data_IF_965023923758
#
_entry.id   IF_965023923758
#
_cell.length_a   1.000
_cell.length_b   1.000
_cell.length_c   1.000
_cell.angle_alpha   90.00
_cell.angle_beta   90.00
_cell.angle_gamma   90.00
#
_symmetry.space_group_name_H-M   'P 1'
#
loop_
_entity.id
_entity.type
_entity.pdbx_description
1 polymer ?
#
# COMPACT_ATOMS: atom_id res chain seq x y z
N UNK A 1 -30.79 0.85 -26.44
CA UNK A 1 -29.02 0.94 -26.34
C UNK A 1 -29.28 2.14 -26.57
N UNK A 2 -28.81 3.47 -26.30
CA UNK A 2 -28.18 4.75 -26.85
C UNK A 2 -27.14 4.52 -27.64
N UNK A 3 -26.98 5.80 -28.86
CA UNK A 3 -25.82 6.07 -29.08
C UNK A 3 -24.24 6.13 -28.11
N UNK A 4 -25.00 6.74 -27.29
CA UNK A 4 -23.47 7.13 -25.99
C UNK A 4 -23.22 5.92 -25.25
N UNK A 5 -24.31 4.84 -25.10
CA UNK A 5 -24.26 3.71 -24.30
C UNK A 5 -22.93 2.87 -25.43
N UNK A 6 -22.98 3.01 -26.39
CA UNK A 6 -22.54 1.77 -26.98
C UNK A 6 -21.07 2.27 -27.35
N UNK A 7 -21.51 3.98 -27.21
CA UNK A 7 -19.80 4.32 -27.42
C UNK A 7 -19.25 4.33 -25.79
N UNK A 8 -19.47 4.19 -25.04
CA UNK A 8 -18.68 3.86 -23.52
C UNK A 8 -18.41 2.52 -23.95
N UNK A 9 -19.60 1.15 -24.20
CA UNK A 9 -18.92 -0.11 -24.23
C UNK A 9 -17.91 -0.52 -24.88
N UNK A 10 -17.24 0.71 -25.75
CA UNK A 10 -16.64 0.43 -27.00
C UNK A 10 -15.18 0.87 -26.59
N UNK A 11 -15.29 2.27 -25.58
CA UNK A 11 -14.19 2.69 -24.81
C UNK A 11 -13.67 1.89 -23.67
N UNK A 12 -14.59 0.59 -23.19
CA UNK A 12 -14.07 0.20 -22.18
C UNK A 12 -14.06 1.09 -20.75
N UNK A 13 -15.04 1.91 -20.58
CA UNK A 13 -14.97 2.55 -19.89
C UNK A 13 -15.54 2.23 -18.26
N UNK A 14 -14.85 2.22 -17.53
CA UNK A 14 -15.20 1.75 -16.04
C UNK A 14 -14.25 3.03 -14.84
N UNK A 15 -15.15 2.78 -13.92
CA UNK A 15 -15.39 4.17 -12.76
C UNK A 15 -13.41 3.21 -12.10
N UNK A 16 -12.46 4.19 -11.50
CA UNK A 16 -11.98 3.32 -10.87
C UNK A 16 -11.92 2.78 -9.51
N UNK A 17 -11.50 1.87 -9.54
CA UNK A 17 -11.36 0.84 -8.39
C UNK A 17 -10.16 0.92 -7.20
N UNK A 18 -10.07 0.82 -5.79
CA UNK A 18 -8.68 0.08 -5.07
C UNK A 18 -9.88 -0.55 -3.90
N UNK A 19 -8.39 -1.42 -3.72
CA UNK A 19 -8.66 -2.46 -2.66
C UNK A 19 -8.28 -1.79 -1.06
N UNK A 20 -8.98 -2.13 -0.39
CA UNK A 20 -7.95 -1.64 1.31
C UNK A 20 -8.37 -2.43 2.43
N UNK A 21 -7.25 -3.17 2.59
CA UNK A 21 -7.44 -4.22 3.86
C UNK A 21 -7.52 -3.35 5.32
N UNK A 22 -8.62 -3.76 5.88
CA UNK A 22 -8.73 -3.82 7.26
C UNK A 22 -8.63 -4.84 8.36
N UNK A 23 -7.95 -4.54 9.29
CA UNK A 23 -7.02 -5.31 10.64
C UNK A 23 -8.43 -4.96 11.39
N UNK A 24 -9.82 -5.86 11.46
CA UNK A 24 -10.64 -5.61 12.53
C UNK A 24 -10.50 -6.52 14.09
N UNK A 25 -9.37 -6.99 13.80
CA UNK A 25 -8.87 -7.55 15.03
C UNK A 25 -7.92 -7.51 15.99
N UNK A 26 -8.34 -6.30 16.65
CA UNK A 26 -7.27 -5.80 17.46
C UNK A 26 -6.82 -6.58 18.22
N UNK A 27 -7.25 -7.15 19.43
CA UNK A 27 -6.81 -8.18 20.08
C UNK A 27 -5.65 -8.93 19.46
N UNK A 28 -5.45 -9.82 18.10
CA UNK A 28 -4.64 -10.04 17.59
C UNK A 28 -3.47 -9.14 16.86
N UNK A 29 -3.47 -8.35 16.56
CA UNK A 29 -2.79 -7.02 16.35
C UNK A 29 -1.67 -6.63 17.57
N UNK A 30 -2.41 -6.96 18.71
CA UNK A 30 -1.84 -6.02 19.84
C UNK A 30 -1.08 -7.35 20.18
N UNK A 31 -1.17 -8.63 20.36
CA UNK A 31 -0.60 -10.31 20.37
C UNK A 31 0.65 -9.62 19.80
N UNK A 32 0.30 -9.95 18.44
CA UNK A 32 1.58 -9.59 17.57
C UNK A 32 2.76 -8.34 17.69
N UNK A 33 2.17 -7.39 18.19
CA UNK A 33 2.70 -5.53 18.62
C UNK A 33 3.44 -6.10 20.05
N UNK A 34 3.17 -6.97 20.90
CA UNK A 34 3.58 -7.62 22.48
C UNK A 34 4.54 -9.08 21.55
N UNK A 35 4.69 -9.72 20.87
CA UNK A 35 5.32 -10.50 20.44
C UNK A 35 6.78 -9.90 19.56
N UNK A 36 6.22 -9.02 19.06
CA UNK A 36 7.21 -7.80 18.42
C UNK A 36 8.42 -7.13 19.25
N UNK A 37 7.65 -6.50 20.18
CA UNK A 37 8.50 -6.15 21.42
C UNK A 37 9.17 -7.02 22.14
N UNK A 38 8.67 -7.73 22.83
CA UNK A 38 9.66 -9.13 23.28
C UNK A 38 11.02 -9.65 22.49
N UNK A 39 10.67 -9.84 21.26
CA UNK A 39 11.79 -9.90 20.01
C UNK A 39 12.65 -9.03 20.72
N UNK A 40 12.34 -7.78 20.01
CA UNK A 40 12.85 -6.61 19.89
C UNK A 40 14.08 -6.30 21.11
N UNK A 41 13.44 -6.43 22.08
CA UNK A 41 14.12 -6.59 23.61
C UNK A 41 15.46 -7.75 23.69
N UNK A 42 14.89 -8.98 22.92
CA UNK A 42 15.82 -10.35 23.37
C UNK A 42 16.75 -9.81 22.77
N UNK A 43 16.59 -9.50 21.09
CA UNK A 43 17.79 -9.01 20.46
C UNK A 43 18.64 -7.63 20.82
N UNK A 44 18.65 -7.18 21.59
CA UNK A 44 19.18 -6.11 22.00
C UNK A 44 20.08 -6.31 23.54
N UNK A 45 19.10 -6.99 24.25
CA UNK A 45 19.90 -7.42 25.56
C UNK A 45 21.18 -9.20 25.08
N UNK A 46 20.90 -9.71 24.01
CA UNK A 46 21.72 -10.48 23.13
C UNK A 46 22.85 -9.92 22.62
N UNK A 47 22.79 -8.58 21.25
CA UNK A 47 23.52 -7.71 21.47
C UNK A 47 24.76 -7.28 22.30
N UNK A 48 24.43 -6.94 23.63
CA UNK A 48 24.85 -6.67 24.76
C UNK A 48 25.39 -7.47 25.19
N UNK A 49 25.19 -8.36 25.47
CA UNK A 49 25.88 -9.77 25.66
C UNK A 49 27.04 -10.20 25.04
N UNK A 50 28.47 -9.45 25.10
CA UNK A 50 29.59 -9.61 23.50
C UNK A 50 29.98 -11.66 23.46
N UNK A 51 28.97 -12.32 24.48
CA UNK A 51 30.18 -13.65 24.51
C UNK A 51 29.73 -14.80 23.87
N UNK A 52 28.28 -14.47 23.00
CA UNK A 52 27.72 -15.40 22.60
C UNK A 52 27.90 -15.94 21.09
N UNK A 53 28.78 -16.33 20.32
CA UNK A 53 28.79 -17.39 19.34
C UNK A 53 27.69 -18.29 18.95
N UNK A 54 27.23 -18.83 19.88
CA UNK A 54 25.87 -19.33 20.15
C UNK A 54 24.57 -18.86 19.51
N UNK A 55 24.28 -19.11 18.38
CA UNK A 55 23.16 -18.34 17.96
C UNK A 55 21.22 -18.73 19.25
N UNK A 56 21.38 -17.50 19.47
CA UNK A 56 19.58 -17.19 20.44
C UNK A 56 18.60 -18.18 20.14
N UNK A 57 18.53 -19.70 20.85
CA UNK A 57 17.23 -20.48 20.72
C UNK A 57 15.47 -19.51 21.05
N UNK A 58 15.69 -18.60 22.19
CA UNK A 58 15.09 -17.91 22.39
C UNK A 58 14.25 -16.90 21.48
N UNK A 59 15.47 -16.05 20.99
CA UNK A 59 15.06 -15.55 19.59
C UNK A 59 14.20 -16.32 18.69
N UNK A 60 14.88 -17.34 18.54
CA UNK A 60 14.41 -18.35 17.35
C UNK A 60 12.69 -18.55 17.60
N UNK A 61 12.21 -18.95 18.82
CA UNK A 61 11.23 -18.72 19.09
C UNK A 61 10.04 -17.77 19.04
N UNK A 62 10.61 -16.49 19.85
CA UNK A 62 9.89 -15.29 19.42
C UNK A 62 9.51 -14.99 17.75
N UNK A 63 10.88 -14.81 17.40
CA UNK A 63 10.84 -15.00 16.03
C UNK A 63 9.40 -16.01 14.92
N UNK A 64 9.54 -16.87 15.15
CA UNK A 64 8.77 -17.75 14.81
C UNK A 64 7.25 -17.76 15.39
N UNK A 65 7.17 -17.14 16.63
CA UNK A 65 6.11 -16.68 17.06
C UNK A 65 5.37 -15.04 16.43
N UNK A 66 5.69 -14.45 16.01
CA UNK A 66 5.75 -13.09 15.30
C UNK A 66 5.10 -13.49 14.31
N UNK A 67 6.09 -14.73 12.85
CA UNK A 67 5.64 -15.07 11.96
C UNK A 67 4.38 -15.80 11.88
N UNK A 68 4.10 -16.23 12.73
CA UNK A 68 2.57 -17.06 13.21
C UNK A 68 1.69 -16.13 13.50
N UNK A 69 2.14 -15.22 14.25
CA UNK A 69 1.18 -13.96 14.59
C UNK A 69 0.55 -13.51 12.87
N UNK A 70 1.39 -12.84 12.46
CA UNK A 70 1.39 -11.75 11.15
C UNK A 70 0.77 -12.59 10.18
N UNK A 71 0.96 -13.68 10.19
CA UNK A 71 -0.13 -14.48 9.12
C UNK A 71 -1.20 -14.69 9.82
N UNK A 72 -1.58 -15.08 11.24
CA UNK A 72 -3.01 -14.55 11.59
C UNK A 72 -3.74 -13.67 11.09
N UNK A 73 -2.96 -12.23 11.68
CA UNK A 73 -3.34 -10.88 11.41
C UNK A 73 -3.57 -10.82 9.82
N UNK A 74 -2.55 -11.22 9.27
CA UNK A 74 -2.95 -11.09 7.94
C UNK A 74 -4.05 -12.02 6.98
N UNK A 75 -4.35 -12.99 8.08
CA UNK A 75 -5.76 -14.09 7.47
C UNK A 75 -7.16 -13.00 7.94
N UNK A 76 -6.84 -12.49 8.82
CA UNK A 76 -7.89 -12.15 9.79
C UNK A 76 -8.70 -11.02 9.28
N UNK A 77 -8.18 -10.29 7.73
CA UNK A 77 -8.79 -9.00 7.43
C UNK A 77 -9.52 -9.07 7.12
N UNK A 78 -10.31 -8.29 6.96
CA UNK A 78 -11.48 -7.84 5.97
C UNK A 78 -10.95 -7.16 4.41
N UNK A 79 -11.01 -7.14 3.69
CA UNK A 79 -11.17 -6.35 2.26
C UNK A 79 -12.41 -5.55 1.38
N UNK A 80 -12.18 -4.13 1.74
CA UNK A 80 -12.70 -3.79 1.79
C UNK A 80 -12.62 -2.95 -0.20
N UNK A 81 -13.25 -3.00 -1.45
CA UNK A 81 -13.53 -2.45 -2.42
C UNK A 81 -13.85 -1.13 -2.83
N UNK A 82 -13.23 -0.25 -2.95
CA UNK A 82 -13.67 1.14 -3.05
C UNK A 82 -13.87 1.07 -4.38
N UNK A 83 -14.57 2.31 -4.92
CA UNK A 83 -15.05 2.90 -6.35
C UNK A 83 -15.11 4.31 -6.58
N UNK A 84 -14.65 4.41 -7.05
CA UNK A 84 -15.02 6.70 -7.20
C UNK A 84 -16.30 6.86 -7.76
N UNK A 85 -16.47 7.96 -7.12
CA UNK A 85 -17.82 8.45 -8.20
C UNK A 85 -17.75 9.39 -9.01
N UNK A 86 -16.76 9.39 -9.73
CA UNK A 86 -16.60 10.16 -11.30
C UNK A 86 -16.94 11.92 -10.69
N UNK A 87 -18.23 12.34 -12.18
CA UNK A 87 -18.31 13.39 -11.32
C UNK A 87 -19.58 13.55 -10.80
N UNK A 88 -20.13 12.46 -9.81
CA UNK A 88 -21.05 12.75 -8.93
C UNK A 88 -20.37 13.64 -8.25
N UNK A 89 -19.09 13.07 -7.74
CA UNK A 89 -18.22 13.78 -6.53
C UNK A 89 -18.19 15.03 -6.47
N UNK A 90 -17.99 16.30 -7.71
CA UNK A 90 -18.20 17.66 -7.37
C UNK A 90 -19.43 18.00 -6.75
N UNK A 91 -20.97 17.04 -7.01
CA UNK A 91 -21.73 17.49 -6.27
C UNK A 91 -21.47 17.52 -4.84
N UNK A 92 -21.30 16.05 -4.09
CA UNK A 92 -21.49 16.40 -2.77
C UNK A 92 -20.23 17.40 -2.50
N UNK A 93 -19.12 17.19 -2.79
CA UNK A 93 -18.46 18.75 -2.12
C UNK A 93 -18.81 19.82 -2.25
N UNK A 94 -19.97 20.30 -3.23
CA UNK A 94 -20.45 21.85 -3.07
C UNK A 94 -21.87 21.71 -2.14
N UNK A 95 -22.15 20.56 -1.93
CA UNK A 95 -23.08 20.50 -1.09
C UNK A 95 -22.25 20.86 0.68
N UNK A 96 -21.38 20.50 0.83
CA UNK A 96 -21.08 20.21 2.02
C UNK A 96 -20.01 21.56 1.82
N UNK A 97 -20.42 22.74 2.05
CA UNK A 97 -19.41 23.45 2.50
C UNK A 97 -18.32 24.05 3.36
N UNK A 98 -17.07 24.48 3.58
CA UNK A 98 -16.33 24.15 4.79
C UNK A 98 -16.93 25.11 5.74
N UNK A 99 -16.59 24.48 7.63
CA UNK A 99 -17.36 24.52 8.49
C UNK A 99 -16.15 26.43 8.46
N UNK A 100 -17.00 27.24 9.40
CA UNK A 100 -16.04 28.81 9.86
C UNK A 100 -14.98 28.08 10.49
N UNK A 101 -13.49 29.18 10.68
CA UNK A 101 -12.51 28.48 11.30
C UNK A 101 -11.79 27.47 11.48
N UNK A 102 -12.66 26.40 10.35
CA UNK A 102 -11.80 25.19 10.23
C UNK A 102 -10.86 25.29 8.97
N UNK A 103 -9.38 25.24 9.50
CA UNK A 103 -8.34 25.82 8.26
C UNK A 103 -8.50 24.39 7.44
N UNK A 104 -8.48 23.05 8.03
CA UNK A 104 -8.54 21.75 7.08
C UNK A 104 -10.19 21.82 6.05
N UNK A 105 -10.84 22.05 6.54
CA UNK A 105 -11.82 22.21 5.24
C UNK A 105 -11.68 23.68 4.34
N UNK A 106 -10.87 24.21 4.69
CA UNK A 106 -10.63 25.80 4.24
C UNK A 106 -9.43 24.71 2.70
N UNK A 107 -8.45 24.39 3.30
CA UNK A 107 -7.50 23.60 2.43
C UNK A 107 -8.08 22.60 1.19
N UNK A 108 -9.32 21.77 2.72
CA UNK A 108 -9.93 20.60 1.44
C UNK A 108 -10.88 21.37 0.59
N UNK A 109 -11.44 22.07 1.26
CA UNK A 109 -12.48 23.05 -0.28
C UNK A 109 -14.20 22.58 0.09
N UNK A 110 -14.08 21.73 1.35
CA UNK A 110 -15.70 21.68 1.52
C UNK A 110 -15.61 21.46 3.33
N UNK A 111 -16.41 21.06 3.86
CA UNK A 111 -16.82 20.33 4.97
C UNK A 111 -16.25 19.08 4.80
N UNK A 112 -14.71 18.61 5.64
CA UNK A 112 -14.44 17.11 5.10
C UNK A 112 -15.05 15.90 5.94
N UNK A 113 -15.81 16.32 7.03
CA UNK A 113 -16.34 15.00 7.78
C UNK A 113 -17.94 14.67 7.07
N UNK A 114 -18.74 15.67 6.62
CA UNK A 114 -19.76 15.93 5.74
C UNK A 114 -19.38 15.00 4.82
N UNK A 115 -18.96 15.30 3.95
CA UNK A 115 -18.68 14.56 2.76
C UNK A 115 -18.29 13.76 2.33
N UNK A 116 -17.18 12.83 3.77
CA UNK A 116 -16.83 11.85 3.75
C UNK A 116 -18.54 10.59 4.19
N UNK A 117 -19.22 10.87 5.48
CA UNK A 117 -19.92 10.48 5.92
C UNK A 117 -21.18 10.27 4.80
N UNK A 118 -21.25 11.20 3.93
CA UNK A 118 -22.40 11.00 2.66
C UNK A 118 -21.38 10.11 1.63
N UNK A 119 -20.36 10.45 0.84
CA UNK A 119 -20.13 9.36 -0.06
C UNK A 119 -19.28 7.78 0.30
N UNK A 120 -18.76 8.00 1.99
CA UNK A 120 -18.33 6.77 2.11
C UNK A 120 -19.42 5.74 1.79
N UNK A 121 -20.85 5.72 1.95
CA UNK A 121 -21.30 4.19 1.82
C UNK A 121 -21.63 3.85 0.47
N UNK A 122 -21.06 4.52 -0.56
CA UNK A 122 -21.41 4.97 -1.51
C UNK A 122 -20.24 4.26 -2.83
N UNK A 123 -19.33 5.09 -2.12
CA UNK A 123 -17.64 4.56 -2.52
C UNK A 123 -17.53 3.19 -2.12
N UNK A 124 -18.03 2.54 -0.99
CA UNK A 124 -18.06 0.82 -0.40
C UNK A 124 -18.85 0.46 -1.44
N UNK A 125 -18.14 -0.52 -2.10
CA UNK A 125 -18.71 -1.27 -3.36
C UNK A 125 -19.06 -2.69 -2.65
N UNK A 126 -17.78 -3.18 -1.68
CA UNK A 126 -17.79 -4.65 -1.67
C UNK A 126 -17.04 -4.83 -0.38
N UNK A 127 -17.63 -5.80 0.40
CA UNK A 127 -16.25 -6.17 1.91
C UNK A 127 -16.36 -7.52 1.56
N UNK A 128 -15.78 -7.79 1.72
CA UNK A 128 -15.09 -9.13 1.53
C UNK A 128 -14.00 -9.87 2.92
N UNK A 129 -15.08 -10.91 3.61
CA UNK A 129 -14.14 -11.12 4.60
C UNK A 129 -12.88 -12.45 4.72
N UNK A 130 -12.56 -12.31 5.84
CA UNK A 130 -11.49 -13.05 5.95
C UNK A 130 -11.92 -14.98 5.75
N UNK A 131 -12.99 -15.01 5.97
CA UNK A 131 -13.54 -16.59 5.41
C UNK A 131 -13.71 -16.67 3.77
N UNK A 132 -13.50 -15.06 3.21
CA UNK A 132 -13.59 -15.07 1.50
C UNK A 132 -15.75 -14.98 1.25
N UNK A 133 -16.48 -14.37 2.69
CA UNK A 133 -17.63 -14.22 2.15
C UNK A 133 -17.55 -12.71 1.52
N UNK A 134 -18.48 -12.49 0.31
CA UNK A 134 -18.30 -11.14 -0.38
C UNK A 134 -20.11 -10.31 -0.33
N UNK A 135 -19.84 -9.60 0.60
CA UNK A 135 -21.28 -8.73 0.83
C UNK A 135 -20.67 -7.33 -0.61
N UNK A 136 -21.87 -7.41 -0.89
CA UNK A 136 -22.27 -6.00 -2.06
C UNK A 136 -22.77 -5.26 -0.86
N UNK A 137 -22.06 -3.60 -1.02
CA UNK A 137 -22.40 -2.62 -0.14
C UNK A 137 -23.13 -1.49 -0.78
N UNK A 138 -23.09 -0.95 -1.95
CA UNK A 138 -23.56 -0.47 -2.80
C UNK A 138 -24.02 -0.87 -4.22
N UNK A 139 -25.09 -0.32 -5.08
CA UNK A 139 -25.34 -0.90 -5.94
C UNK A 139 -25.76 0.28 -6.76
N UNK A 140 -26.23 0.68 -7.96
CA UNK A 140 -26.61 0.82 -8.84
C UNK A 140 -28.20 0.54 -8.78
N UNK A 141 -28.95 1.65 -8.68
CA UNK A 141 -30.65 1.34 -8.56
C UNK A 141 -31.26 2.24 -9.30
N UNK A 142 -31.85 1.96 -10.42
CA UNK A 142 -32.39 3.24 -10.99
C UNK A 142 -31.40 4.65 -11.55
N UNK A 143 -30.19 4.45 -11.46
CA UNK A 143 -29.03 4.99 -12.36
C UNK A 143 -28.93 5.69 -11.22
N UNK A 144 -28.80 5.34 -10.04
CA UNK A 144 -28.40 5.84 -8.52
C UNK A 144 -27.63 4.90 -8.03
N UNK A 145 -26.53 5.54 -7.76
CA UNK A 145 -26.09 4.82 -6.46
C UNK A 145 -26.12 4.54 -5.27
N UNK A 146 -26.72 3.03 -4.79
CA UNK A 146 -27.74 3.32 -3.45
C UNK A 146 -26.99 2.40 -1.92
N UNK A 147 -26.87 2.66 -0.80
CA UNK A 147 -26.22 1.78 -0.47
C UNK A 147 -27.25 0.30 0.18
N UNK A 148 -26.93 -0.65 0.35
CA UNK A 148 -27.71 -2.67 0.05
C UNK A 148 -27.10 -2.87 1.11
N UNK A 149 -26.27 -2.21 2.24
CA UNK A 149 -25.89 -3.08 3.09
C UNK A 149 -25.77 -2.15 4.79
N UNK A 150 -26.63 -1.46 5.03
CA UNK A 150 -26.42 -0.22 6.04
C UNK A 150 -25.99 -0.35 7.54
N UNK A 151 -26.69 -1.75 8.38
CA UNK A 151 -26.20 -2.21 9.37
C UNK A 151 -25.26 -2.75 9.10
N UNK A 152 -24.42 -3.56 8.38
CA UNK A 152 -23.14 -3.86 7.87
C UNK A 152 -21.96 -3.10 7.93
N UNK A 153 -22.72 -1.97 7.00
CA UNK A 153 -21.59 -0.65 6.75
C UNK A 153 -21.61 -0.04 8.57
N UNK A 154 -22.26 0.31 8.94
CA UNK A 154 -22.42 1.13 10.23
C UNK A 154 -21.34 0.03 11.16
N UNK A 155 -21.93 -1.46 11.08
CA UNK A 155 -20.63 -2.29 12.12
C UNK A 155 -19.51 -1.99 11.87
N UNK A 156 -18.93 -2.06 10.30
CA UNK A 156 -17.63 -1.79 10.05
C UNK A 156 -16.97 -0.55 10.41
N UNK A 157 -17.89 0.74 10.12
CA UNK A 157 -17.35 2.09 10.40
C UNK A 157 -16.58 2.08 12.33
N UNK A 158 -18.04 1.42 12.95
CA UNK A 158 -17.57 1.87 14.16
C UNK A 158 -16.41 0.42 14.95
N UNK A 159 -16.37 -0.39 13.63
CA UNK A 159 -15.09 -1.62 14.11
C UNK A 159 -13.65 -0.86 14.13
N UNK A 160 -13.37 0.41 12.99
CA UNK A 160 -12.76 0.89 12.19
C UNK A 160 -12.04 1.87 13.67
N UNK A 161 -10.86 1.90 13.91
CA UNK A 161 -10.04 3.24 14.04
C UNK A 161 -9.64 4.58 13.30
N UNK A 162 -9.75 5.21 14.15
CA UNK A 162 -9.36 7.08 13.38
C UNK A 162 -8.22 7.04 11.93
N UNK A 163 -7.30 5.61 12.27
CA UNK A 163 -6.42 5.98 11.15
C UNK A 163 -6.48 5.27 9.66
N UNK A 164 -7.24 4.05 10.61
CA UNK A 164 -8.05 2.90 9.64
C UNK A 164 -9.28 4.11 8.68
N UNK A 165 -10.10 4.54 9.24
CA UNK A 165 -11.45 5.46 8.76
C UNK A 165 -10.19 6.86 8.11
N UNK A 166 -9.06 7.31 7.97
CA UNK A 166 -8.88 8.46 7.30
C UNK A 166 -8.37 7.61 6.40
N UNK A 167 -7.26 6.40 6.24
CA UNK A 167 -6.98 5.78 5.20
C UNK A 167 -8.11 5.22 4.16
N UNK A 168 -9.58 5.22 4.59
CA UNK A 168 -10.41 5.01 3.45
C UNK A 168 -11.03 6.12 2.92
N UNK A 169 -11.25 7.35 4.32
CA UNK A 169 -11.31 8.68 3.07
C UNK A 169 -9.93 9.20 1.79
N UNK A 170 -9.01 9.00 2.23
CA UNK A 170 -7.54 9.31 1.97
C UNK A 170 -7.49 8.60 0.56
N UNK A 171 -8.44 7.08 0.40
CA UNK A 171 -8.34 6.38 -0.84
C UNK A 171 -9.51 6.73 -1.93
N UNK A 172 -10.78 6.88 -1.29
CA UNK A 172 -11.93 7.82 -1.68
C UNK A 172 -11.31 9.15 -2.25
N UNK A 173 -11.05 9.82 -1.82
CA UNK A 173 -10.06 10.94 -2.04
C UNK A 173 -9.65 10.92 -3.17
N UNK A 174 -8.49 10.37 -3.30
CA UNK A 174 -7.60 9.52 -4.68
C UNK A 174 -8.54 8.97 -5.91
N UNK A 175 -8.86 8.30 -5.61
CA UNK A 175 -10.13 7.86 -6.36
C UNK A 175 -10.79 9.07 -7.08
N UNK A 176 -11.42 9.71 -6.77
CA UNK A 176 -12.05 10.66 -7.53
C UNK A 176 -10.92 12.25 -7.82
N UNK A 177 -9.83 12.10 -7.17
CA UNK A 177 -9.05 13.68 -7.68
C UNK A 177 -8.29 13.31 -8.17
N UNK A 178 -7.72 11.75 -8.34
CA UNK A 178 -6.06 11.91 -9.19
C UNK A 178 -6.74 11.27 -10.30
N UNK A 179 -5.58 11.27 -11.09
CA UNK A 179 -5.39 10.65 -12.27
C UNK A 179 -4.60 9.27 -11.95
N UNK A 180 -5.74 9.06 -12.87
CA UNK A 180 -5.52 7.40 -13.28
C UNK A 180 -4.21 7.59 -14.47
N UNK A 181 -3.42 7.02 -13.69
CA UNK A 181 -1.42 6.16 -14.84
C UNK A 181 -0.97 4.97 -14.02
N UNK A 182 -0.68 4.84 -15.44
CA UNK A 182 -0.18 3.45 -15.19
C UNK A 182 1.49 3.99 -15.10
N UNK A 183 2.16 3.62 -13.65
CA UNK A 183 3.29 3.63 -13.63
C UNK A 183 4.54 2.50 -14.32
N UNK A 184 5.48 3.07 -14.86
CA UNK A 184 6.41 1.86 -15.55
C UNK A 184 7.31 1.14 -14.34
N UNK A 185 6.90 -0.20 -14.76
CA UNK A 185 7.47 -1.09 -13.50
C UNK A 185 8.62 -1.87 -14.47
N UNK A 186 9.51 -1.01 -13.64
CA UNK A 186 10.94 -1.54 -13.67
C UNK A 186 11.46 -2.84 -13.07
N UNK A 187 10.79 -3.70 -12.32
CA UNK A 187 10.79 -5.15 -11.67
C UNK A 187 10.39 -6.24 -13.12
N UNK A 188 8.88 -5.61 -14.03
CA UNK A 188 8.06 -6.20 -14.64
C UNK A 188 9.18 -6.72 -15.94
N UNK A 189 9.99 -5.12 -15.98
CA UNK A 189 10.76 -4.83 -17.10
C UNK A 189 11.75 -5.21 -17.37
N UNK A 190 12.57 -5.76 -16.22
CA UNK A 190 14.02 -6.65 -15.89
C UNK A 190 13.62 -8.04 -15.73
N UNK A 191 12.36 -8.41 -15.67
CA UNK A 191 12.15 -10.07 -16.18
C UNK A 191 11.69 -9.75 -17.27
N UNK A 192 11.19 -9.44 -17.88
CA UNK A 192 10.81 -10.09 -19.37
C UNK A 192 12.33 -9.32 -20.47
N UNK A 193 13.21 -8.25 -19.53
CA UNK A 193 14.57 -8.41 -20.34
C UNK A 193 15.48 -9.61 -20.27
N UNK A 194 15.42 -10.38 -19.20
CA UNK A 194 16.00 -11.48 -18.73
C UNK A 194 15.66 -12.05 -19.47
N UNK A 195 14.31 -12.60 -19.89
CA UNK A 195 14.07 -14.01 -20.44
C UNK A 195 14.13 -13.61 -22.32
N UNK A 196 14.36 -12.58 -22.67
CA UNK A 196 14.50 -12.31 -23.77
C UNK A 196 16.02 -12.93 -24.52
N UNK A 197 16.99 -13.58 -23.96
CA UNK A 197 17.75 -13.57 -23.50
C UNK A 197 18.79 -14.66 -24.55
N UNK A 198 17.55 -15.43 -25.12
CA UNK A 198 17.74 -16.75 -26.18
C UNK A 198 18.36 -16.01 -27.41
N UNK A 199 19.23 -15.43 -27.55
CA UNK A 199 20.30 -14.44 -29.07
C UNK A 199 21.25 -15.30 -28.91
N UNK A 200 20.94 -16.39 -30.44
CA UNK A 200 22.07 -16.77 -30.72
C UNK A 200 23.38 -16.17 -31.28
N UNK A 201 24.54 -16.69 -29.86
CA UNK A 201 26.13 -16.60 -30.66
C UNK A 201 26.20 -17.33 -31.69
N UNK A 202 26.59 -16.41 -32.58
CA UNK A 202 27.34 -17.39 -33.69
C UNK A 202 28.15 -17.74 -33.20
N UNK A 203 28.61 -19.44 -33.12
CA UNK A 203 30.07 -19.83 -32.94
C UNK A 203 30.83 -19.45 -33.90
N UNK A 204 31.78 -18.21 -33.85
CA UNK A 204 32.74 -17.47 -34.38
C UNK A 204 34.18 -18.23 -33.97
N UNK A 205 34.65 -19.15 -34.03
CA UNK A 205 36.33 -19.70 -33.81
C UNK A 205 36.87 -19.14 -34.84
N UNK A 206 37.95 -18.28 -34.11
CA UNK A 206 38.84 -17.12 -34.69
C UNK A 206 39.95 -16.87 -33.34
N UNK A 207 40.56 -17.90 -33.41
CA UNK A 207 42.43 -17.75 -32.73
C UNK A 207 42.94 -16.29 -33.27
N UNK A 208 43.92 -15.79 -32.60
CA UNK A 208 45.66 -15.91 -32.68
C UNK A 208 45.86 -14.34 -31.44
N UNK A 209 47.12 -14.38 -30.83
CA UNK A 209 48.02 -14.46 -30.26
C UNK A 209 47.71 -12.77 -30.21
N UNK A 210 48.81 -12.03 -28.87
CA UNK A 210 49.83 -12.37 -28.18
C UNK A 210 50.86 -11.36 -27.59
N UNK A 211 51.29 -11.34 -26.59
CA UNK A 211 51.78 -10.29 -25.49
C UNK A 211 50.71 -9.11 -24.99
N UNK A 212 51.68 -8.53 -24.15
CA UNK A 212 53.09 -8.18 -23.23
C UNK A 212 52.80 -7.87 -21.92
N UNK A 213 53.40 -8.32 -20.62
CA UNK A 213 54.07 -7.79 -19.64
C UNK A 213 53.66 -6.38 -19.22
N UNK A 214 53.58 -5.80 -17.93
CA UNK A 214 54.34 -4.45 -17.66
C UNK A 214 53.78 -4.32 -15.89
N UNK A 215 53.80 -4.46 -14.96
CA UNK A 215 53.69 -3.80 -13.71
C UNK A 215 54.06 -2.54 -13.37
N UNK A 216 53.25 -1.81 -12.68
CA UNK A 216 54.40 -0.67 -11.71
C UNK A 216 53.25 -0.71 -10.51
N UNK A 217 54.48 -0.67 -9.35
CA UNK A 217 53.96 -0.19 -7.91
C UNK A 217 53.85 1.72 -7.95
N UNK A 218 52.64 2.16 -7.19
CA UNK A 218 52.86 3.56 -7.06
C UNK A 218 52.43 3.95 -5.61
N UNK A 219 53.38 3.73 -4.97
CA UNK A 219 53.04 4.48 -3.24
C UNK A 219 52.51 5.60 -2.97
N UNK A 220 51.72 6.24 -2.11
CA UNK A 220 51.71 6.74 -0.69
C UNK A 220 52.18 8.58 -1.33
N UNK A 221 51.32 9.52 -0.84
CA UNK A 221 51.62 10.23 0.11
C UNK A 221 50.18 11.03 0.89
N UNK A 222 50.52 10.66 2.06
CA UNK A 222 49.90 11.58 3.21
C UNK A 222 50.23 13.12 3.14
N UNK A 223 49.35 13.68 3.45
CA UNK A 223 49.62 15.42 4.57
C UNK A 223 48.90 15.45 5.37
N UNK A 224 48.93 15.41 6.50
CA UNK A 224 48.59 16.17 7.34
C UNK A 224 48.61 17.51 7.57
N UNK A 225 47.67 18.26 7.68
CA UNK A 225 47.95 19.96 7.77
C UNK A 225 47.19 20.08 9.64
N UNK A 226 48.33 20.26 10.79
CA UNK A 226 48.00 21.04 11.46
C UNK A 226 47.79 22.38 11.19
N UNK A 227 46.84 23.09 11.87
CA UNK A 227 47.48 24.54 12.37
C UNK A 227 45.82 25.05 13.11
N UNK A 228 45.56 25.11 14.26
CA UNK A 228 45.57 26.50 15.24
C UNK A 228 44.44 27.63 14.45
N UNK A 229 43.66 27.67 15.87
CA UNK A 229 43.79 28.84 17.29
C UNK A 229 43.14 30.16 16.62
N UNK A 230 41.85 30.35 16.78
CA UNK A 230 41.38 31.58 17.10
C UNK A 230 40.14 31.38 18.05
#
# INVERSE_FOLDING_TARGET
MSDAESILAKLNVSLAEVTVPLYLNGRLYADWQDAQRELTDRQQQHRASADSLAGDPEARRLAKRVDELEEQVRQSRAIVRLRSLGRAWTGYVVKHPPRDGDEDDKAFGANRDAVFDEVMPLSMIEVTTADGQSCRMAAEVDGELTQTEPELYRAIVDAVNDEQWSNLCNNVYALNRGGLSVPFSHVASKINQSSGGDSSKPNGSGSRTSGSRGGSRGKSSSTSTTSKDD
#
